data_IF_825123480844
#
_entry.id   IF_825123480844
#
_cell.length_a   1.000
_cell.length_b   1.000
_cell.length_c   1.000
_cell.angle_alpha   90.00
_cell.angle_beta   90.00
_cell.angle_gamma   90.00
#
_symmetry.space_group_name_H-M   'P 1'
#
loop_
_entity.id
_entity.type
_entity.pdbx_description
1 polymer ?
#
# COMPACT_ATOMS: atom_id res chain seq x y z
N UNK A 1 5.21 -22.13 -5.05
CA UNK A 1 4.84 -22.20 -3.31
C UNK A 1 4.64 -21.33 -2.91
N UNK A 2 3.45 -21.30 -1.97
CA UNK A 2 3.09 -20.16 -1.37
C UNK A 2 2.65 -20.86 0.05
N UNK A 3 3.54 -20.45 1.33
CA UNK A 3 3.33 -20.44 2.56
C UNK A 3 3.15 -19.18 3.82
N UNK A 4 2.82 -19.27 4.88
CA UNK A 4 2.76 -18.78 5.99
C UNK A 4 3.88 -18.35 6.24
N UNK A 5 5.27 -18.83 6.21
CA UNK A 5 6.32 -18.56 6.29
C UNK A 5 7.48 -19.09 5.64
N UNK A 6 8.11 -18.35 5.56
CA UNK A 6 9.50 -18.76 4.73
C UNK A 6 10.03 -19.75 4.77
N UNK A 7 9.84 -20.49 6.03
CA UNK A 7 10.67 -22.11 6.39
C UNK A 7 9.96 -22.78 6.01
N UNK A 8 8.45 -22.60 5.84
CA UNK A 8 7.57 -23.75 5.15
C UNK A 8 7.36 -23.36 3.29
N UNK A 9 8.18 -23.53 2.87
CA UNK A 9 8.47 -22.80 1.31
C UNK A 9 9.10 -24.23 0.85
N UNK A 10 8.56 -25.71 1.02
CA UNK A 10 9.09 -26.38 0.33
C UNK A 10 7.84 -27.13 -0.12
N UNK A 11 7.96 -27.94 -0.65
CA UNK A 11 7.25 -29.36 -1.10
C UNK A 11 6.40 -30.23 -0.75
N UNK A 12 4.90 -30.30 -0.21
CA UNK A 12 4.82 -30.72 0.96
C UNK A 12 4.49 -30.42 2.18
N UNK A 13 5.08 -28.98 2.14
CA UNK A 13 4.90 -28.18 3.05
C UNK A 13 4.16 -26.52 3.20
N UNK A 14 4.37 -26.55 1.85
CA UNK A 14 3.41 -24.52 1.74
C UNK A 14 2.19 -25.04 2.08
N UNK A 15 1.73 -24.55 3.31
CA UNK A 15 0.52 -24.63 3.64
C UNK A 15 -0.53 -23.75 3.27
N UNK A 16 -0.37 -22.63 2.34
CA UNK A 16 -1.05 -21.49 1.93
C UNK A 16 -1.49 -22.28 0.33
N UNK A 17 -0.54 -22.67 -0.61
CA UNK A 17 -0.72 -23.25 -1.53
C UNK A 17 0.93 -23.62 -2.61
N UNK A 18 0.21 -24.89 -2.89
CA UNK A 18 1.29 -25.97 -3.83
C UNK A 18 0.49 -25.84 -5.56
N UNK A 19 1.00 -24.99 -6.44
CA UNK A 19 0.29 -25.45 -7.62
C UNK A 19 1.04 -27.16 -8.41
N UNK A 20 1.56 -27.63 -8.11
CA UNK A 20 2.21 -28.94 -8.46
C UNK A 20 3.10 -28.53 -9.38
N UNK A 21 3.57 -28.99 -10.27
CA UNK A 21 3.82 -29.23 -11.69
C UNK A 21 3.11 -28.83 -12.97
N UNK A 22 3.70 -27.80 -13.33
CA UNK A 22 2.73 -26.80 -14.60
C UNK A 22 3.49 -27.33 -15.49
N UNK A 23 3.12 -27.45 -16.69
CA UNK A 23 3.58 -26.98 -17.75
C UNK A 23 3.53 -26.47 -19.02
N UNK A 24 3.82 -25.36 -18.88
CA UNK A 24 3.84 -24.21 -19.22
C UNK A 24 4.75 -23.10 -20.05
N UNK A 25 4.82 -22.52 -20.78
CA UNK A 25 5.69 -21.75 -21.33
C UNK A 25 5.71 -20.22 -21.18
N UNK A 26 4.30 -20.30 -19.89
CA UNK A 26 3.80 -18.99 -19.29
C UNK A 26 5.59 -18.27 -18.39
N UNK A 27 5.58 -17.24 -18.20
CA UNK A 27 6.70 -16.50 -17.37
C UNK A 27 6.07 -15.56 -16.45
N UNK A 28 5.01 -15.20 -16.86
CA UNK A 28 3.85 -13.94 -16.07
C UNK A 28 2.79 -14.52 -15.68
N UNK A 29 2.13 -13.92 -14.99
CA UNK A 29 1.04 -13.70 -14.59
C UNK A 29 -0.10 -15.00 -14.24
N UNK A 30 1.23 -15.82 -13.51
CA UNK A 30 0.12 -17.24 -12.45
C UNK A 30 -0.58 -16.77 -11.60
N UNK A 31 -1.65 -17.06 -11.83
CA UNK A 31 -2.29 -16.53 -10.94
C UNK A 31 -2.83 -17.42 -9.23
N UNK A 32 -2.30 -17.24 -8.03
CA UNK A 32 -2.61 -18.10 -6.88
C UNK A 32 -3.94 -18.29 -6.80
N UNK A 33 -4.39 -19.76 -6.70
CA UNK A 33 -5.49 -20.93 -6.64
C UNK A 33 -5.53 -21.47 -5.17
N UNK A 34 -4.89 -20.65 -4.18
CA UNK A 34 -4.68 -21.37 -2.88
C UNK A 34 -5.66 -21.33 -1.87
N UNK A 35 -5.09 -21.15 -0.55
CA UNK A 35 -6.21 -20.63 0.40
C UNK A 35 -6.62 -19.38 0.40
N UNK A 36 -7.57 -18.95 0.78
CA UNK A 36 -8.06 -17.74 0.81
C UNK A 36 -7.28 -16.51 1.95
N UNK A 37 -6.71 -15.63 1.52
CA UNK A 37 -6.10 -14.70 2.33
C UNK A 37 -7.01 -13.91 3.07
N UNK A 38 -6.93 -13.78 3.46
CA UNK A 38 -7.25 -12.28 4.42
C UNK A 38 -6.64 -10.73 4.29
N UNK A 39 -7.41 -9.80 4.56
CA UNK A 39 -6.58 -8.20 4.83
C UNK A 39 -5.31 -8.45 5.74
N UNK A 40 -4.47 -7.90 5.59
CA UNK A 40 -3.14 -7.55 6.34
C UNK A 40 -2.41 -9.12 6.71
N UNK A 41 -2.96 -10.08 5.88
CA UNK A 41 -1.87 -11.52 5.87
C UNK A 41 -0.69 -11.59 5.15
N UNK A 42 0.44 -11.56 6.03
CA UNK A 42 1.31 -12.09 4.83
C UNK A 42 1.84 -13.50 4.77
N UNK A 43 2.19 -13.27 3.35
CA UNK A 43 2.26 -14.71 2.60
C UNK A 43 3.73 -14.90 2.08
N UNK A 44 4.34 -15.68 2.08
CA UNK A 44 5.96 -15.53 1.70
C UNK A 44 6.03 -16.86 0.37
N UNK A 45 6.49 -16.51 -0.63
CA UNK A 45 6.47 -17.46 -1.69
C UNK A 45 8.21 -17.66 -2.41
N UNK A 46 7.83 -18.62 -3.09
CA UNK A 46 8.75 -18.96 -4.27
C UNK A 46 8.36 -19.81 -5.26
N UNK A 47 9.21 -19.96 -6.95
CA UNK A 47 9.08 -20.37 -8.02
C UNK A 47 10.42 -21.28 -8.16
N UNK A 48 10.04 -22.64 -8.47
CA UNK A 48 10.53 -23.52 -8.40
C UNK A 48 10.26 -23.77 -10.13
N UNK A 49 11.55 -24.13 -11.16
CA UNK A 49 11.31 -24.45 -12.35
C UNK A 49 12.37 -25.66 -12.63
N UNK A 50 12.07 -26.54 -13.52
CA UNK A 50 12.25 -27.36 -13.90
C UNK A 50 12.18 -27.45 -15.71
N UNK A 51 13.26 -27.59 -16.40
CA UNK A 51 13.89 -27.03 -17.30
C UNK A 51 13.63 -28.37 -18.30
N UNK A 52 13.41 -28.58 -19.84
CA UNK A 52 13.40 -29.38 -21.02
C UNK A 52 14.69 -30.74 -20.36
N UNK A 53 15.32 -30.68 -19.35
CA UNK A 53 16.75 -31.17 -19.47
C UNK A 53 16.27 -31.81 -18.33
N UNK A 54 15.29 -31.56 -17.15
CA UNK A 54 14.87 -32.03 -15.73
C UNK A 54 15.83 -31.31 -15.06
N UNK A 55 16.49 -30.77 -15.25
CA UNK A 55 17.29 -29.89 -14.26
C UNK A 55 15.94 -28.68 -13.51
N UNK A 56 16.02 -28.67 -12.37
CA UNK A 56 15.15 -27.97 -11.04
C UNK A 56 16.30 -26.68 -10.81
N UNK A 57 15.51 -25.21 -10.82
CA UNK A 57 16.27 -23.97 -10.33
C UNK A 57 14.80 -23.45 -9.41
N UNK A 58 15.27 -23.24 -8.14
CA UNK A 58 14.47 -22.35 -7.55
C UNK A 58 14.76 -20.68 -7.26
N UNK A 59 14.09 -20.16 -6.82
CA UNK A 59 14.44 -18.84 -6.73
C UNK A 59 14.13 -18.60 -5.53
N UNK A 60 15.02 -17.42 -5.00
CA UNK A 60 14.90 -16.96 -3.76
C UNK A 60 13.32 -16.50 -3.02
N UNK A 61 13.39 -16.87 -1.78
CA UNK A 61 12.21 -16.14 -0.98
C UNK A 61 11.23 -14.91 -1.73
N UNK A 62 10.48 -14.62 -1.96
CA UNK A 62 9.79 -13.67 -1.60
C UNK A 62 8.48 -13.26 -0.72
N UNK A 63 7.46 -12.09 -0.49
CA UNK A 63 6.47 -11.84 0.37
C UNK A 63 5.71 -11.54 -0.41
N UNK A 64 4.38 -11.16 0.02
CA UNK A 64 3.84 -9.90 -0.51
C UNK A 64 2.37 -10.16 0.88
N UNK A 65 1.96 -8.75 0.73
CA UNK A 65 1.09 -8.97 2.09
C UNK A 65 -0.45 -8.23 1.43
N UNK A 66 -1.49 -9.34 1.81
CA UNK A 66 -2.77 -8.66 1.15
C UNK A 66 -3.37 -7.50 1.56
N UNK A 67 -4.06 -6.56 0.62
CA UNK A 67 -4.64 -5.01 0.95
C UNK A 67 -5.73 -5.66 1.57
N UNK A 68 -6.45 -3.96 1.17
CA UNK A 68 -7.87 -3.99 0.91
C UNK A 68 -8.80 -5.01 0.46
N UNK A 69 -9.12 -5.68 0.09
CA UNK A 69 -9.97 -6.95 -1.03
C UNK A 69 -11.84 -6.38 -0.62
N UNK A 70 -12.15 -5.64 0.38
CA UNK A 70 -13.51 -4.85 -0.38
C UNK A 70 -13.51 -3.64 -0.11
N UNK A 71 -14.18 -3.01 -0.77
CA UNK A 71 -14.46 -0.94 -0.73
C UNK A 71 -15.27 -0.88 0.72
N UNK A 72 -15.35 -1.68 1.58
CA UNK A 72 -16.61 -1.26 2.97
C UNK A 72 -14.79 -1.42 3.75
N UNK A 73 -13.67 -2.17 3.36
CA UNK A 73 -12.74 -2.62 4.49
C UNK A 73 -12.12 -0.77 4.27
N UNK A 74 -12.46 0.05 3.24
CA UNK A 74 -11.97 1.17 3.27
C UNK A 74 -12.66 2.13 4.30
N UNK A 75 -12.18 2.66 5.32
CA UNK A 75 -12.95 3.36 6.71
C UNK A 75 -12.91 4.84 6.32
N UNK A 76 -11.59 5.28 5.95
CA UNK A 76 -11.29 6.66 6.00
C UNK A 76 -12.31 7.05 5.15
N UNK A 77 -12.64 8.85 5.19
CA UNK A 77 -13.49 9.84 4.36
C UNK A 77 -12.28 10.65 3.67
N UNK A 78 -12.28 11.46 2.60
CA UNK A 78 -11.69 12.44 2.29
C UNK A 78 -11.78 13.18 2.89
N UNK A 79 -10.40 14.21 2.79
CA UNK A 79 -10.58 15.27 3.82
C UNK A 79 -9.47 15.83 2.32
N UNK A 80 -10.03 17.82 2.87
CA UNK A 80 -9.84 18.43 2.01
C UNK A 80 -8.81 20.19 2.63
N UNK A 81 -8.42 20.69 2.10
CA UNK A 81 -8.38 21.81 2.67
C UNK A 81 -9.71 22.98 2.52
N UNK A 82 -9.60 23.90 3.49
CA UNK A 82 -10.53 24.56 3.37
C UNK A 82 -11.07 25.52 2.05
N UNK A 83 -12.20 26.15 1.95
CA UNK A 83 -11.74 27.01 0.55
C UNK A 83 -11.89 28.11 -0.09
N UNK A 84 -10.99 29.15 1.62
CA UNK A 84 -10.22 29.92 1.69
C UNK A 84 -8.82 29.87 1.42
N UNK A 85 -8.37 28.54 1.37
CA UNK A 85 -7.17 28.16 0.36
C UNK A 85 -7.02 27.81 -0.77
N UNK A 86 -8.19 27.30 -1.55
CA UNK A 86 -8.38 26.57 -2.87
C UNK A 86 -8.38 28.63 -4.39
N UNK A 87 -8.12 29.74 -3.47
CA UNK A 87 -8.03 30.83 -4.33
C UNK A 87 -7.38 31.03 -5.32
N UNK A 88 -5.93 30.53 -5.82
CA UNK A 88 -5.37 30.16 -7.22
C UNK A 88 -4.45 29.01 -6.72
N UNK A 89 -4.52 28.21 -7.65
CA UNK A 89 -3.53 26.89 -7.97
C UNK A 89 -2.25 27.46 -8.04
N UNK A 90 -2.14 28.31 -8.74
CA UNK A 90 -0.31 29.11 -9.01
C UNK A 90 0.08 30.07 -7.55
N UNK A 91 -0.40 30.08 -6.52
CA UNK A 91 -0.12 30.94 -5.47
C UNK A 91 -0.58 30.01 -4.33
N UNK A 92 -1.11 28.82 -4.25
CA UNK A 92 -1.58 27.99 -3.29
C UNK A 92 -0.55 27.50 -2.34
N UNK A 93 0.23 27.64 -1.05
CA UNK A 93 1.02 26.50 -0.65
C UNK A 93 0.42 25.09 -0.42
N UNK A 94 1.15 24.31 -0.76
CA UNK A 94 0.64 23.08 -0.56
C UNK A 94 0.25 22.70 1.24
N UNK A 95 -1.08 22.53 1.14
CA UNK A 95 -1.77 22.18 2.31
C UNK A 95 -1.63 21.10 3.24
N UNK A 96 -1.17 21.30 4.52
CA UNK A 96 -0.67 20.49 5.60
C UNK A 96 -1.79 20.11 6.67
N UNK A 97 -1.79 18.89 6.50
CA UNK A 97 -2.95 18.05 7.93
C UNK A 97 -2.18 17.45 9.01
N UNK A 98 -3.22 17.82 10.06
CA UNK A 98 -2.12 16.75 10.86
C UNK A 98 -3.12 16.75 11.67
N UNK A 99 -3.15 15.53 12.50
CA UNK A 99 -4.12 14.83 13.77
C UNK A 99 -3.37 14.28 14.76
N UNK A 100 -3.50 14.61 16.17
CA UNK A 100 -3.10 13.55 16.99
C UNK A 100 -3.86 12.60 17.29
N UNK A 101 -3.43 11.37 18.00
CA UNK A 101 -4.30 10.36 18.20
C UNK A 101 -3.31 9.37 19.43
N UNK A 102 -4.15 9.15 20.06
CA UNK A 102 -3.92 7.54 20.97
C UNK A 102 -3.73 6.53 20.92
N UNK A 103 -2.79 5.55 21.41
CA UNK A 103 -2.49 3.98 21.21
C UNK A 103 -2.73 3.65 22.52
N UNK A 104 -3.48 2.84 23.26
CA UNK A 104 -3.92 2.52 24.26
C UNK A 104 -3.69 1.18 24.79
N UNK A 105 -3.09 0.33 23.96
CA UNK A 105 -2.64 -0.96 23.77
C UNK A 105 -1.31 -1.41 23.03
N UNK A 106 -0.69 -2.24 24.09
CA UNK A 106 0.72 -2.68 23.28
C UNK A 106 0.63 -3.25 21.59
N UNK A 107 1.35 -2.20 20.99
CA UNK A 107 1.31 -2.38 19.54
C UNK A 107 2.29 -3.46 19.03
N UNK A 108 1.36 -4.43 18.46
CA UNK A 108 2.13 -6.04 18.09
C UNK A 108 1.96 -5.53 15.96
N UNK A 109 1.80 -5.08 15.68
CA UNK A 109 1.51 -4.40 14.32
C UNK A 109 1.12 -2.91 14.04
N UNK A 110 1.45 -2.26 13.35
CA UNK A 110 0.22 -0.58 12.61
C UNK A 110 0.90 -1.49 11.00
N UNK A 111 -0.18 -0.08 10.61
CA UNK A 111 -0.21 0.06 8.80
C UNK A 111 -0.82 0.89 8.76
N UNK A 112 -0.21 1.43 7.98
CA UNK A 112 -1.02 2.87 7.44
C UNK A 112 -1.42 2.72 5.85
N UNK A 113 -2.72 3.12 5.64
CA UNK A 113 -3.27 2.76 4.58
C UNK A 113 -3.79 4.38 3.96
N UNK A 114 -3.02 5.14 3.16
CA UNK A 114 -2.90 6.11 2.57
C UNK A 114 -3.18 6.47 1.34
N UNK A 115 -3.90 7.16 0.85
CA UNK A 115 -4.23 7.79 -0.61
C UNK A 115 -4.18 9.57 -0.61
N UNK A 116 -4.00 9.82 -1.76
CA UNK A 116 -4.08 11.39 -2.22
C UNK A 116 -4.44 11.29 -3.59
N UNK A 117 -4.93 12.46 -4.18
CA UNK A 117 -4.45 13.24 -5.34
C UNK A 117 -4.36 14.23 -5.53
N UNK A 118 -3.11 14.07 -5.67
CA UNK A 118 -1.74 14.41 -6.23
C UNK A 118 -0.76 13.74 -5.86
N UNK A 119 0.16 14.19 -5.22
CA UNK A 119 1.48 13.48 -4.53
C UNK A 119 1.58 13.80 -3.15
N UNK A 120 1.48 13.08 -2.44
CA UNK A 120 1.92 13.68 -0.37
C UNK A 120 2.92 12.63 0.03
N UNK A 121 3.62 12.94 1.12
CA UNK A 121 4.48 13.11 2.07
C UNK A 121 3.43 12.94 3.51
N UNK A 122 3.51 11.66 4.37
CA UNK A 122 3.35 11.53 5.58
C UNK A 122 4.51 11.02 6.58
N UNK A 123 3.91 12.09 7.54
CA UNK A 123 5.26 11.39 8.96
C UNK A 123 4.02 11.26 9.91
N UNK A 124 5.28 10.32 11.13
CA UNK A 124 4.60 10.34 12.23
C UNK A 124 5.64 10.60 12.90
N UNK A 125 5.07 11.07 14.18
CA UNK A 125 6.19 11.70 15.25
C UNK A 125 6.91 12.42 14.77
N UNK A 126 7.10 12.95 13.79
CA UNK A 126 7.78 14.13 12.88
C UNK A 126 8.95 13.30 12.25
N UNK A 127 8.78 11.80 12.14
CA UNK A 127 9.66 10.95 11.17
C UNK A 127 8.81 10.83 10.26
N UNK A 128 9.00 11.06 8.82
CA UNK A 128 9.07 10.54 7.36
C UNK A 128 8.41 9.19 7.09
N UNK A 129 7.61 8.85 6.85
CA UNK A 129 6.88 7.67 6.72
C UNK A 129 7.24 7.11 5.26
N UNK A 130 7.72 5.95 5.13
CA UNK A 130 9.06 5.29 3.72
C UNK A 130 10.03 6.09 3.28
N UNK A 131 10.27 5.56 1.94
CA UNK A 131 11.41 6.64 1.55
C UNK A 131 10.57 7.09 0.12
N UNK A 132 10.14 6.49 -0.22
CA UNK A 132 9.15 6.97 -1.26
C UNK A 132 8.87 8.15 -1.85
N UNK A 133 8.91 8.86 -3.12
CA UNK A 133 9.12 10.32 -3.93
C UNK A 133 7.87 10.23 -4.71
N UNK A 134 7.26 10.79 -4.86
CA UNK A 134 6.07 11.46 -5.85
C UNK A 134 4.76 10.09 -5.85
N UNK A 135 4.47 10.21 -4.90
CA UNK A 135 3.46 8.94 -4.27
C UNK A 135 2.25 9.49 -4.19
N UNK A 136 1.28 9.03 -4.51
CA UNK A 136 0.70 7.92 -5.20
C UNK A 136 0.93 7.58 -7.09
N UNK A 137 1.30 6.70 -7.85
CA UNK A 137 1.54 6.69 -8.85
C UNK A 137 0.16 7.70 -9.84
N UNK A 138 0.29 8.44 -10.86
CA UNK A 138 -1.24 8.67 -11.35
C UNK A 138 -2.00 7.95 -11.89
N UNK A 139 -2.84 7.96 -11.91
CA UNK A 139 -4.19 7.03 -12.74
C UNK A 139 -4.83 7.96 -13.01
N UNK A 140 -6.34 7.04 -13.87
CA UNK A 140 -7.20 7.63 -14.20
C UNK A 140 -8.56 8.15 -12.83
N UNK A 141 -8.21 9.11 -12.28
CA UNK A 141 -8.90 9.42 -10.63
C UNK A 141 -10.12 9.27 -11.07
N UNK A 142 -10.85 9.33 -11.78
CA UNK A 142 -12.29 9.00 -12.14
C UNK A 142 -13.10 7.66 -12.01
N UNK A 143 -11.76 6.62 -12.22
CA UNK A 143 -12.70 5.35 -11.97
C UNK A 143 -11.16 4.61 -10.81
N UNK A 144 -9.94 4.87 -10.83
CA UNK A 144 -9.03 4.13 -9.83
C UNK A 144 -8.44 5.14 -9.16
N UNK A 145 -8.42 5.32 -8.02
CA UNK A 145 -7.28 5.48 -6.95
C UNK A 145 -6.55 4.67 -6.26
N UNK A 146 -5.44 4.92 -6.56
CA UNK A 146 -4.40 3.88 -5.89
C UNK A 146 -4.13 4.16 -4.35
N UNK A 147 -4.17 3.86 -3.32
CA UNK A 147 -3.41 3.70 -2.43
C UNK A 147 -1.93 3.18 -2.02
N UNK A 148 -1.01 3.90 -1.00
CA UNK A 148 -0.32 3.29 -0.14
C UNK A 148 -0.59 2.42 0.90
N UNK A 149 0.03 1.68 1.10
CA UNK A 149 0.74 0.52 2.90
C UNK A 149 1.52 0.73 3.31
N UNK A 150 2.06 0.83 4.31
CA UNK A 150 2.98 0.85 4.59
C UNK A 150 3.21 0.56 6.45
N UNK A 151 4.21 -0.34 6.86
CA UNK A 151 4.48 -0.64 8.15
C UNK A 151 4.89 0.90 8.93
N UNK A 152 4.29 0.84 10.07
CA UNK A 152 4.46 1.78 10.53
C UNK A 152 4.74 1.50 12.15
N UNK A 153 4.68 0.09 12.25
CA UNK A 153 4.64 -0.83 13.92
C UNK A 153 5.43 0.26 14.40
N UNK A 154 7.42 0.38 14.16
CA UNK A 154 8.04 1.04 15.02
C UNK A 154 7.85 2.19 15.22
N UNK A 155 7.13 2.93 14.58
CA UNK A 155 6.83 4.79 14.32
C UNK A 155 6.08 5.65 15.43
N UNK A 156 5.36 4.46 16.45
CA UNK A 156 3.81 4.54 16.99
C UNK A 156 4.43 4.15 17.93
N UNK A 157 4.52 5.39 19.44
CA UNK A 157 4.51 4.88 20.40
C UNK A 157 3.29 4.49 21.33
N UNK A 158 3.25 4.01 22.36
CA UNK A 158 2.21 3.67 23.27
C UNK A 158 1.96 4.87 23.84
N UNK A 159 0.93 5.37 23.97
CA UNK A 159 0.18 7.07 24.34
C UNK A 159 -0.25 7.80 22.71
N UNK A 160 0.31 8.82 23.38
CA UNK A 160 -0.04 10.24 22.64
C UNK A 160 0.92 9.77 21.20
N UNK A 161 0.21 10.12 20.05
CA UNK A 161 1.16 10.38 18.50
C UNK A 161 0.21 11.32 17.82
N UNK A 162 1.06 11.59 17.05
CA UNK A 162 0.74 12.56 15.68
C UNK A 162 0.81 12.20 14.42
N UNK A 163 0.12 11.85 13.11
CA UNK A 163 0.44 12.25 11.83
C UNK A 163 0.22 13.30 11.68
N UNK A 164 1.10 13.79 10.42
CA UNK A 164 1.61 15.12 9.87
C UNK A 164 1.22 14.36 8.34
N UNK A 165 0.62 15.46 7.27
CA UNK A 165 0.66 14.89 5.82
C UNK A 165 1.02 16.30 4.61
N UNK A 166 1.54 16.07 4.22
CA UNK A 166 1.90 17.53 3.08
C UNK A 166 1.05 16.81 1.95
N UNK A 167 0.23 17.90 1.10
CA UNK A 167 0.03 17.08 -0.12
C UNK A 167 0.48 18.29 -1.38
N UNK A 168 0.88 17.88 -2.34
CA UNK A 168 1.19 18.26 -3.18
C UNK A 168 0.40 18.03 -4.24
N UNK A 169 0.43 18.97 -5.78
CA UNK A 169 -0.67 18.91 -6.41
C UNK A 169 -0.57 18.09 -7.37
N UNK A 170 0.28 17.37 -7.79
CA UNK A 170 0.94 16.54 -8.71
C UNK A 170 0.00 16.62 -10.48
N UNK A 171 -0.46 15.43 -11.01
CA UNK A 171 -1.46 15.77 -12.42
C UNK A 171 -2.57 16.50 -11.65
N UNK A 172 -3.44 15.71 -10.70
CA UNK A 172 -4.23 15.72 -10.11
C UNK A 172 -4.84 17.66 -10.14
N UNK A 173 -4.18 18.59 -9.70
CA UNK A 173 -4.82 19.59 -9.79
C UNK A 173 -3.64 20.50 -10.42
N UNK A 174 -3.44 20.60 -11.43
CA UNK A 174 -2.99 21.55 -12.49
C UNK A 174 -3.38 22.36 -12.72
N UNK A 175 -2.50 23.88 -12.99
CA UNK A 175 -3.58 24.69 -13.44
C UNK A 175 -3.87 24.38 -15.17
N UNK A 176 -4.83 25.16 -15.67
CA UNK A 176 -5.66 24.76 -16.77
C UNK A 176 -5.35 23.39 -17.34
N UNK A 177 -5.71 22.73 -16.55
CA UNK A 177 -6.54 21.22 -16.82
C UNK A 177 -7.20 20.99 -16.19
N UNK A 178 -8.71 20.91 -17.10
CA UNK A 178 -10.47 20.70 -16.40
C UNK A 178 -10.72 19.58 -15.34
N UNK A 179 -9.69 19.08 -14.81
CA UNK A 179 -9.88 17.85 -13.85
C UNK A 179 -9.80 18.87 -12.48
N UNK A 180 -11.10 19.58 -12.08
CA UNK A 180 -11.28 20.36 -11.00
C UNK A 180 -11.88 19.55 -9.62
N UNK A 181 -11.06 18.66 -9.36
CA UNK A 181 -11.62 18.16 -7.71
C UNK A 181 -10.16 18.25 -6.88
N UNK A 182 -10.69 19.22 -5.82
CA UNK A 182 -10.57 19.33 -4.55
C UNK A 182 -9.00 18.14 -4.52
N UNK A 183 -8.00 18.69 -3.78
CA UNK A 183 -6.96 17.30 -3.29
C UNK A 183 -7.26 17.12 -2.59
N UNK A 184 -7.67 15.81 -1.85
CA UNK A 184 -8.48 14.75 -0.84
C UNK A 184 -7.51 14.02 -0.09
N UNK A 185 -7.59 13.20 0.86
CA UNK A 185 -6.56 12.38 1.40
C UNK A 185 -7.43 11.54 2.48
N UNK A 186 -7.10 10.09 2.04
CA UNK A 186 -7.33 9.36 3.70
C UNK A 186 -6.69 8.90 4.31
N UNK A 187 -7.31 9.28 5.91
CA UNK A 187 -6.29 8.76 6.58
C UNK A 187 -7.23 8.04 7.70
N UNK A 188 -6.27 6.82 7.95
CA UNK A 188 -6.84 5.76 9.06
C UNK A 188 -6.29 5.91 10.57
#
# INVERSE_FOLDING_TARGET
>A
LVASKPEDLEVDKADLWDSGLIHSDRSVGVSYAGKILTIGKRASWKVIVEDDKGQVYDSEPSWFEMGLLNPKDWKASWIAATEESNCKPELTAAPYFRKDFSVNKPIQSARLYISGLGYHEAFINGTKVGDHVLDPVMTRYDKTVKYLVHDVTTMLNEGENAIGVVLGNGWYNQPGISIRHLGAMYLF
#
